data_IF_170258684873
#
_entry.id   IF_170258684873
#
_cell.length_a   1.000
_cell.length_b   1.000
_cell.length_c   1.000
_cell.angle_alpha   90.00
_cell.angle_beta   90.00
_cell.angle_gamma   90.00
#
_symmetry.space_group_name_H-M   'P 1'
#
loop_
_entity.id
_entity.type
_entity.pdbx_description
1 polymer ?
#
# COMPACT_ATOMS: atom_id res chain seq x y z
N UNK A 1 -0.06 -29.70 -0.65
CA UNK A 1 -0.56 -27.98 0.18
C UNK A 1 1.21 -27.38 0.22
N UNK A 2 1.80 -25.95 -0.15
CA UNK A 2 2.89 -25.87 -0.05
C UNK A 2 2.35 -24.55 1.35
N UNK A 3 3.36 -24.75 1.74
CA UNK A 3 3.40 -23.59 3.31
C UNK A 3 3.27 -21.88 2.71
N UNK A 4 2.71 -21.31 3.18
CA UNK A 4 2.51 -19.98 3.23
C UNK A 4 4.01 -19.24 3.94
N UNK A 5 4.92 -19.28 3.15
CA UNK A 5 6.12 -18.30 3.46
C UNK A 5 5.52 -17.02 3.77
N UNK A 6 5.35 -16.47 4.70
CA UNK A 6 5.04 -15.07 5.02
C UNK A 6 6.72 -14.54 5.03
N UNK A 7 6.55 -13.69 3.82
CA UNK A 7 7.41 -12.59 3.49
C UNK A 7 7.49 -11.87 5.06
N UNK A 8 8.46 -12.17 5.80
CA UNK A 8 8.43 -11.10 6.62
C UNK A 8 9.12 -9.77 6.64
N UNK A 9 8.96 -8.80 7.26
CA UNK A 9 9.85 -7.77 6.90
C UNK A 9 11.40 -8.06 7.62
N UNK A 10 12.24 -7.34 7.19
CA UNK A 10 13.92 -7.03 7.19
C UNK A 10 14.16 -7.07 8.65
N UNK A 11 13.35 -7.19 9.75
CA UNK A 11 13.61 -7.37 11.15
C UNK A 11 14.87 -7.98 11.60
N UNK A 12 15.91 -7.49 12.07
CA UNK A 12 16.66 -8.67 12.47
C UNK A 12 16.46 -9.54 13.52
N UNK A 13 15.08 -9.15 14.21
CA UNK A 13 14.51 -9.34 15.54
C UNK A 13 13.04 -9.21 15.48
N UNK A 14 12.09 -10.70 15.65
CA UNK A 14 10.71 -10.04 15.85
C UNK A 14 10.71 -9.57 17.51
N UNK A 15 9.76 -8.33 17.63
CA UNK A 15 9.52 -8.26 19.24
C UNK A 15 8.95 -9.10 19.74
N UNK A 16 9.85 -9.97 20.43
CA UNK A 16 8.95 -10.85 21.68
C UNK A 16 7.85 -10.32 22.59
N UNK A 17 8.07 -8.98 22.99
CA UNK A 17 7.35 -8.42 24.21
C UNK A 17 6.86 -6.57 23.63
N UNK A 18 5.72 -6.48 24.37
CA UNK A 18 4.70 -5.44 23.74
C UNK A 18 5.69 -3.74 24.28
N UNK A 19 6.25 -3.83 25.05
CA UNK A 19 7.60 -3.29 24.98
C UNK A 19 8.30 -2.61 23.99
N UNK A 20 9.03 -3.63 23.30
CA UNK A 20 9.54 -3.42 21.76
C UNK A 20 9.27 -3.59 20.96
N UNK A 21 7.55 -4.12 20.43
CA UNK A 21 6.90 -3.54 19.91
C UNK A 21 6.29 -2.61 19.86
N UNK A 22 6.15 -1.51 21.11
CA UNK A 22 5.81 -0.13 20.66
C UNK A 22 7.10 0.57 20.67
N UNK A 23 7.95 0.27 20.58
CA UNK A 23 9.39 0.72 19.95
C UNK A 23 9.92 0.70 18.61
N UNK A 24 9.58 -0.51 18.10
CA UNK A 24 9.27 -0.66 16.37
C UNK A 24 8.42 0.36 16.21
N UNK A 25 7.08 0.67 16.76
CA UNK A 25 5.87 1.42 15.82
C UNK A 25 6.43 2.60 15.94
N UNK A 26 7.38 3.32 16.93
CA UNK A 26 7.56 4.97 17.11
C UNK A 26 8.47 4.83 15.91
N UNK A 27 9.31 3.94 16.02
CA UNK A 27 11.10 4.33 14.73
C UNK A 27 10.15 4.17 13.15
N UNK A 28 8.69 3.58 13.03
CA UNK A 28 8.46 3.66 12.29
C UNK A 28 7.47 4.78 11.67
N UNK A 29 6.60 5.48 12.65
CA UNK A 29 6.08 6.63 12.79
C UNK A 29 7.08 7.70 12.80
N UNK A 30 7.66 7.48 12.89
CA UNK A 30 9.29 8.77 12.86
C UNK A 30 9.92 8.79 11.53
N UNK A 31 10.06 7.65 10.87
CA UNK A 31 10.65 7.43 9.88
C UNK A 31 9.66 7.84 8.85
N UNK A 32 7.99 7.68 8.78
CA UNK A 32 7.13 7.98 8.14
C UNK A 32 6.94 9.41 7.72
N UNK A 33 6.97 10.20 9.23
CA UNK A 33 6.93 11.46 9.01
C UNK A 33 8.15 12.24 8.28
N UNK A 34 8.75 11.65 8.44
CA UNK A 34 10.36 12.20 8.09
C UNK A 34 10.01 12.40 6.42
N UNK A 35 9.91 10.83 5.81
CA UNK A 35 9.92 10.83 4.73
C UNK A 35 8.85 11.85 4.27
N UNK A 36 8.08 12.21 4.59
CA UNK A 36 7.30 13.30 4.17
C UNK A 36 7.54 14.70 4.32
N UNK A 37 9.02 15.02 5.35
CA UNK A 37 9.39 16.27 5.69
C UNK A 37 10.80 16.42 5.00
N UNK A 38 11.70 15.65 4.84
CA UNK A 38 12.95 15.91 3.99
C UNK A 38 13.56 14.92 3.23
N UNK A 39 12.17 13.76 2.63
CA UNK A 39 12.61 12.94 1.31
C UNK A 39 13.36 11.33 1.81
N UNK A 40 13.25 10.57 0.80
CA UNK A 40 13.72 9.67 1.04
C UNK A 40 15.79 9.87 1.05
N UNK A 41 16.23 10.60 0.47
CA UNK A 41 17.76 10.76 0.13
C UNK A 41 18.26 11.71 1.33
N UNK A 42 17.65 12.46 1.95
CA UNK A 42 18.08 13.07 3.46
C UNK A 42 17.97 11.88 4.56
N UNK A 43 16.75 11.26 4.25
CA UNK A 43 16.85 10.40 5.26
C UNK A 43 17.88 9.80 6.17
N UNK A 44 18.09 9.86 7.25
CA UNK A 44 19.32 8.69 8.29
C UNK A 44 18.37 7.82 8.89
N UNK A 45 19.17 7.10 9.69
CA UNK A 45 19.02 6.32 10.75
C UNK A 45 19.17 7.18 11.66
N UNK A 46 20.08 8.09 12.04
CA UNK A 46 20.06 8.61 13.07
C UNK A 46 18.76 9.79 13.72
N UNK A 47 18.37 10.96 12.54
CA UNK A 47 17.47 11.05 12.25
C UNK A 47 16.33 10.49 12.61
N UNK A 48 15.95 9.14 12.31
CA UNK A 48 15.05 8.44 12.67
C UNK A 48 14.92 8.17 14.15
N UNK A 49 16.37 8.41 14.88
CA UNK A 49 16.68 7.58 16.14
C UNK A 49 16.01 8.87 17.28
N UNK A 50 16.37 10.03 16.33
CA UNK A 50 16.13 11.40 17.40
C UNK A 50 14.88 11.39 17.69
N UNK A 51 13.95 11.45 16.25
CA UNK A 51 12.81 11.90 15.74
C UNK A 51 12.14 10.53 16.55
N UNK A 52 12.26 9.72 17.01
CA UNK A 52 11.14 8.15 17.62
C UNK A 52 11.79 8.60 19.06
N UNK A 53 13.07 9.16 19.74
CA UNK A 53 13.47 9.01 21.04
C UNK A 53 13.94 7.57 21.24
N UNK A 54 15.00 7.63 20.61
CA UNK A 54 15.53 6.29 20.86
C UNK A 54 17.04 6.19 20.93
N UNK A 55 17.42 5.51 21.31
CA UNK A 55 19.02 5.21 21.08
C UNK A 55 19.53 4.63 19.75
N UNK A 56 20.54 5.19 18.85
CA UNK A 56 20.75 4.94 17.60
C UNK A 56 21.12 3.33 17.80
N UNK A 57 21.71 3.01 18.67
CA UNK A 57 21.94 1.37 18.61
C UNK A 57 20.26 0.26 19.21
N UNK A 58 19.39 0.95 19.57
CA UNK A 58 18.06 0.19 19.42
C UNK A 58 17.13 0.63 17.96
N UNK A 59 17.67 1.01 17.20
CA UNK A 59 17.57 1.10 15.65
C UNK A 59 18.33 -0.29 15.21
N UNK A 60 19.59 -0.53 15.22
CA UNK A 60 20.61 -1.56 14.11
C UNK A 60 19.89 -2.74 15.17
N UNK A 61 19.54 -2.72 16.13
CA UNK A 61 18.86 -4.18 17.01
C UNK A 61 17.72 -4.73 15.90
N UNK A 62 16.91 -4.00 15.02
CA UNK A 62 15.78 -4.07 14.47
C UNK A 62 15.83 -4.05 12.84
N UNK A 63 16.96 -3.08 12.75
CA UNK A 63 16.59 -2.53 11.38
C UNK A 63 18.16 -2.73 10.80
N UNK A 64 18.59 -2.71 10.00
CA UNK A 64 20.27 -3.01 9.94
C UNK A 64 20.58 -1.67 8.91
N UNK A 65 19.70 -0.58 8.61
CA UNK A 65 19.94 0.10 7.48
C UNK A 65 18.71 1.26 7.20
N UNK A 66 18.49 2.21 6.98
CA UNK A 66 17.63 2.72 6.77
C UNK A 66 16.62 2.16 5.46
N UNK A 67 16.77 1.46 4.86
CA UNK A 67 16.36 0.98 3.57
C UNK A 67 15.45 -0.12 4.30
N UNK A 68 15.90 -1.02 5.51
CA UNK A 68 15.18 -1.76 6.03
C UNK A 68 13.99 -1.46 6.85
N UNK A 69 13.95 0.00 7.50
CA UNK A 69 13.15 0.65 7.97
C UNK A 69 11.99 0.92 7.22
N UNK A 70 12.44 1.24 6.11
CA UNK A 70 11.37 2.11 4.95
C UNK A 70 10.70 1.22 4.26
N UNK A 71 11.00 -0.25 3.92
CA UNK A 71 10.24 -1.19 3.77
C UNK A 71 9.55 -1.84 4.67
N UNK A 72 9.97 -1.53 5.56
CA UNK A 72 8.54 -1.67 7.09
C UNK A 72 7.51 -0.88 6.87
N UNK A 73 7.95 0.30 6.91
CA UNK A 73 6.78 1.21 6.47
C UNK A 73 6.08 1.18 5.48
N UNK A 74 6.79 0.90 4.24
CA UNK A 74 6.22 0.38 3.01
C UNK A 74 4.49 -0.83 3.47
N UNK A 75 5.72 -1.90 4.25
CA UNK A 75 4.37 -2.65 4.44
C UNK A 75 3.48 -2.93 5.65
N UNK A 76 3.60 -1.98 5.85
CA UNK A 76 2.83 -1.20 7.20
C UNK A 76 1.45 -0.50 5.90
N UNK A 77 2.12 0.47 5.03
CA UNK A 77 1.46 1.03 4.48
C UNK A 77 -0.05 0.24 4.03
N UNK A 78 0.80 -1.15 2.98
CA UNK A 78 0.16 -1.86 1.85
C UNK A 78 -1.00 -2.27 2.76
N UNK A 79 -0.59 -3.09 4.59
CA UNK A 79 -1.79 -3.54 5.36
C UNK A 79 -3.25 -2.79 5.81
N UNK A 80 -2.60 -1.41 6.14
CA UNK A 80 -3.25 -0.69 6.67
C UNK A 80 -4.20 -0.40 5.80
N UNK A 81 -3.66 -0.09 4.36
CA UNK A 81 -4.75 0.18 2.90
C UNK A 81 -5.52 -1.13 2.78
N UNK A 82 -5.13 -2.66 2.85
CA UNK A 82 -5.85 -3.15 2.59
C UNK A 82 -6.85 -3.53 3.57
N UNK A 83 -5.97 -3.43 5.23
CA UNK A 83 -6.86 -3.33 6.32
C UNK A 83 -8.94 -2.46 6.25
N UNK A 84 -8.38 -1.47 5.49
CA UNK A 84 -9.41 0.10 5.51
C UNK A 84 -10.20 -0.36 4.85
N UNK A 85 -9.52 -1.10 3.18
CA UNK A 85 -10.41 -1.22 2.21
C UNK A 85 -11.11 -2.52 2.76
N UNK A 86 -10.79 -3.63 3.63
CA UNK A 86 -11.65 -4.50 4.22
C UNK A 86 -12.67 -4.24 5.25
N UNK A 87 -12.52 -2.91 6.08
CA UNK A 87 -13.53 -2.51 6.77
C UNK A 87 -14.64 -1.91 6.13
N UNK A 88 -14.41 -1.21 5.34
CA UNK A 88 -15.26 -0.42 3.91
C UNK A 88 -15.99 -1.48 3.87
N UNK A 89 -15.81 -2.60 2.82
CA UNK A 89 -16.42 -3.67 2.75
C UNK A 89 -17.26 -4.65 3.80
N UNK A 90 -17.21 -4.34 4.63
CA UNK A 90 -17.72 -4.79 5.81
C UNK A 90 -18.78 -4.15 6.26
N UNK A 91 -18.57 -2.68 6.52
CA UNK A 91 -19.51 -1.43 7.04
C UNK A 91 -20.37 -1.02 6.02
N UNK A 92 -20.24 -1.37 4.68
CA UNK A 92 -21.26 -0.58 3.60
C UNK A 92 -21.33 -1.68 2.74
N UNK A 93 -22.98 -1.34 2.37
CA UNK A 93 -23.53 -2.10 1.53
C UNK A 93 -23.80 -1.65 0.16
N UNK A 94 -22.58 -2.11 -0.82
CA UNK A 94 -22.35 -1.79 -2.29
C UNK A 94 -23.62 -2.15 -3.23
N UNK A 95 -24.31 -1.11 -3.56
CA UNK A 95 -24.90 -1.36 -4.72
C UNK A 95 -24.55 -2.13 -6.48
N UNK A 96 -23.17 -2.42 -6.37
CA UNK A 96 -22.31 -3.46 -6.96
C UNK A 96 -21.28 -3.35 -6.72
N UNK A 97 -20.00 -4.41 -6.98
CA UNK A 97 -18.82 -4.18 -7.63
C UNK A 97 -18.26 -2.87 -8.01
N UNK A 98 -18.74 -2.07 -8.74
CA UNK A 98 -18.45 -0.62 -9.53
C UNK A 98 -18.17 0.35 -7.93
N UNK A 99 -19.24 -0.18 -7.27
CA UNK A 99 -19.12 1.17 -5.69
C UNK A 99 -17.81 0.67 -4.88
N UNK A 100 -18.06 -0.47 -4.83
CA UNK A 100 -16.08 -1.15 -4.24
C UNK A 100 -15.04 -0.93 -4.94
N UNK A 101 -14.76 -0.50 -6.20
CA UNK A 101 -13.89 -0.64 -7.14
C UNK A 101 -13.69 1.75 -6.45
N UNK A 102 -14.69 2.23 -7.04
CA UNK A 102 -14.88 3.30 -6.62
C UNK A 102 -14.21 4.11 -5.00
N UNK A 103 -14.76 3.14 -4.30
CA UNK A 103 -14.27 3.07 -2.71
C UNK A 103 -12.98 2.96 -2.17
N UNK A 104 -12.62 1.73 -3.40
CA UNK A 104 -10.66 1.01 -2.83
C UNK A 104 -10.03 2.21 -3.53
N UNK A 105 -10.74 2.86 -4.67
CA UNK A 105 -9.18 4.41 -5.23
C UNK A 105 -9.93 5.61 -3.88
N UNK A 106 -11.00 5.44 -3.74
CA UNK A 106 -11.04 7.15 -2.61
C UNK A 106 -10.50 6.70 -1.10
N UNK A 107 -10.50 5.47 -0.60
CA UNK A 107 -9.50 4.77 0.74
C UNK A 107 -7.91 5.18 0.17
N UNK A 108 -7.42 5.14 -1.01
CA UNK A 108 -6.01 5.60 -1.54
C UNK A 108 -6.06 6.94 -1.32
N UNK A 109 -7.09 7.70 -1.91
CA UNK A 109 -6.68 8.84 -2.39
C UNK A 109 -6.74 9.51 -0.90
N UNK A 110 -7.60 8.87 0.16
CA UNK A 110 -7.85 9.51 1.27
C UNK A 110 -6.23 9.04 2.41
N UNK A 111 -5.70 8.11 1.88
CA UNK A 111 -4.36 7.08 2.63
C UNK A 111 -3.17 8.55 2.03
N UNK A 112 -3.01 8.50 0.74
CA UNK A 112 -2.08 9.66 0.33
C UNK A 112 -2.42 11.07 1.13
N UNK A 113 -3.50 11.75 1.55
CA UNK A 113 -3.48 12.78 2.37
C UNK A 113 -3.30 12.91 4.15
N UNK A 114 -3.44 11.86 4.41
CA UNK A 114 -3.94 11.44 5.85
C UNK A 114 -3.01 10.69 6.35
N UNK A 115 -1.86 9.47 5.86
CA UNK A 115 -1.08 8.79 5.99
C UNK A 115 0.13 9.39 5.66
N UNK A 116 1.01 9.83 6.72
CA UNK A 116 2.74 10.20 6.65
C UNK A 116 3.44 9.27 5.54
N UNK A 117 3.98 9.97 4.95
CA UNK A 117 5.02 8.96 4.08
C UNK A 117 4.56 8.48 3.25
N UNK A 118 2.85 7.95 3.47
CA UNK A 118 2.62 7.17 2.25
C UNK A 118 2.97 7.91 0.52
N UNK A 119 3.11 9.38 0.16
CA UNK A 119 3.36 9.74 -0.77
C UNK A 119 4.48 9.40 -1.56
N UNK A 120 5.46 9.43 -0.19
CA UNK A 120 7.05 9.29 -0.89
C UNK A 120 6.98 7.55 -0.92
N UNK A 121 6.49 6.93 0.42
CA UNK A 121 6.66 5.77 0.02
C UNK A 121 5.84 5.02 -1.82
N UNK A 122 4.88 5.75 -1.85
CA UNK A 122 4.56 5.22 -2.91
C UNK A 122 4.65 4.14 -3.77
N UNK A 123 4.36 3.10 -3.84
CA UNK A 123 4.10 2.00 -5.06
C UNK A 123 5.10 2.24 -5.98
N UNK A 124 6.37 2.34 -5.80
CA UNK A 124 7.58 2.76 -6.87
C UNK A 124 8.02 3.63 -7.39
N UNK A 125 8.36 4.54 -6.68
CA UNK A 125 8.81 6.07 -6.78
C UNK A 125 9.68 6.41 -6.08
N UNK A 126 10.30 5.18 -5.06
CA UNK A 126 11.59 5.14 -4.91
C UNK A 126 12.34 4.59 -5.87
N UNK A 127 12.95 5.10 -7.34
CA UNK A 127 13.19 4.35 -8.05
C UNK A 127 14.75 3.93 -7.60
N UNK A 128 14.65 2.51 -7.69
CA UNK A 128 15.77 1.71 -7.50
C UNK A 128 15.56 1.05 -6.42
N UNK A 129 14.91 0.82 -5.31
CA UNK A 129 14.85 0.28 -4.18
C UNK A 129 13.47 -0.61 -4.95
N UNK A 130 14.32 -2.15 -4.53
CA UNK A 130 13.03 -3.04 -4.65
C UNK A 130 13.06 -3.20 -3.58
N UNK A 131 11.84 -2.39 -2.73
CA UNK A 131 11.48 -1.91 -1.11
C UNK A 131 10.88 -3.59 -0.62
N UNK A 132 10.44 -4.28 -1.95
CA UNK A 132 10.47 -5.66 -1.08
C UNK A 132 10.97 -6.66 -1.79
N UNK A 133 12.13 -6.96 -1.04
CA UNK A 133 12.90 -8.14 -1.94
C UNK A 133 12.20 -8.81 -2.52
N UNK A 134 12.75 -9.07 -3.82
CA UNK A 134 12.55 -10.04 -4.81
C UNK A 134 11.41 -10.89 -5.51
N UNK A 135 10.18 -10.64 -4.40
CA UNK A 135 8.99 -11.82 -4.77
C UNK A 135 8.08 -10.91 -5.56
N UNK A 136 7.50 -9.56 -5.19
CA UNK A 136 6.10 -8.72 -5.56
C UNK A 136 6.35 -7.84 -5.16
N UNK A 137 6.30 -6.59 -5.64
CA UNK A 137 5.84 -4.98 -5.83
C UNK A 137 5.05 -5.20 -5.17
N UNK A 138 4.47 -3.75 -4.20
CA UNK A 138 3.17 -3.43 -3.98
C UNK A 138 2.07 -3.65 -4.65
N UNK A 139 2.26 -3.45 -6.05
CA UNK A 139 0.49 -3.22 -6.66
C UNK A 139 0.61 -4.56 -6.87
N UNK A 140 1.22 -5.92 -7.27
CA UNK A 140 0.98 -7.03 -7.16
C UNK A 140 0.04 -7.83 -5.66
N UNK A 141 0.45 -7.06 -4.41
CA UNK A 141 0.66 -7.71 -3.49
C UNK A 141 -0.89 -7.24 -3.22
N UNK A 142 -1.08 -5.67 -3.45
CA UNK A 142 -2.44 -5.21 -3.27
C UNK A 142 -3.77 -5.96 -4.29
N UNK A 143 -2.78 -5.98 -5.62
CA UNK A 143 -3.75 -7.02 -6.40
C UNK A 143 -4.27 -8.25 -6.17
N UNK A 144 -3.63 -9.25 -5.99
CA UNK A 144 -3.96 -10.18 -4.83
C UNK A 144 -4.93 -10.18 -3.39
N UNK A 145 -4.60 -9.56 -3.01
CA UNK A 145 -5.50 -9.41 -1.73
C UNK A 145 -6.87 -8.29 -2.30
N UNK A 146 -7.03 -7.37 -2.96
CA UNK A 146 -8.23 -7.13 -3.83
C UNK A 146 -8.48 -8.56 -4.84
N UNK A 147 -8.40 -9.08 -5.03
CA UNK A 147 -8.92 -10.12 -5.93
C UNK A 147 -9.64 -11.15 -5.01
N UNK A 148 -8.94 -11.25 -3.93
CA UNK A 148 -9.70 -12.45 -2.96
C UNK A 148 -11.22 -11.92 -2.00
N UNK A 149 -10.70 -10.46 -2.19
CA UNK A 149 -12.38 -9.99 -1.53
C UNK A 149 -13.37 -9.59 -2.86
N UNK A 150 -12.72 -9.52 -3.80
CA UNK A 150 -13.99 -9.34 -4.68
C UNK A 150 -14.64 -10.84 -5.12
N UNK A 151 -13.43 -11.62 -5.26
CA UNK A 151 -13.65 -13.25 -5.15
C UNK A 151 -14.55 -13.50 -4.31
N UNK A 152 -14.33 -13.11 -2.83
CA UNK A 152 -15.37 -13.48 -1.58
C UNK A 152 -16.61 -12.70 -1.77
N UNK A 153 -16.80 -11.39 -1.93
CA UNK A 153 -17.81 -10.75 -1.96
C UNK A 153 -18.85 -10.68 -2.96
N UNK A 154 -18.52 -11.04 -4.21
CA UNK A 154 -19.09 -10.66 -5.55
C UNK A 154 -19.20 -12.07 -6.60
N UNK A 155 -18.58 -13.05 -5.94
CA UNK A 155 -18.76 -14.39 -6.82
C UNK A 155 -18.40 -14.47 -7.84
N UNK A 156 -17.28 -13.49 -8.30
CA UNK A 156 -16.41 -13.47 -9.65
C UNK A 156 -15.82 -15.19 -9.53
N UNK A 157 -15.94 -15.40 -10.98
CA UNK A 157 -15.25 -16.70 -11.47
C UNK A 157 -13.77 -16.25 -11.13
N UNK A 158 -12.97 -17.35 -10.92
CA UNK A 158 -11.49 -17.54 -10.61
C UNK A 158 -10.78 -17.74 -11.71
N UNK A 159 -10.18 -16.57 -12.33
CA UNK A 159 -9.88 -17.11 -13.56
C UNK A 159 -8.01 -16.83 -13.72
N UNK A 160 -6.66 -16.84 -14.27
CA UNK A 160 -5.80 -16.22 -14.80
C UNK A 160 -6.48 -14.69 -15.57
N UNK A 161 -7.08 -14.75 -16.06
CA UNK A 161 -8.03 -13.54 -16.77
C UNK A 161 -8.56 -12.08 -15.63
N UNK A 162 -9.01 -12.76 -14.70
CA UNK A 162 -9.55 -12.20 -13.86
C UNK A 162 -8.10 -11.63 -13.43
N UNK A 163 -6.86 -11.98 -12.61
CA UNK A 163 -5.75 -11.57 -12.11
C UNK A 163 -5.15 -10.82 -12.93
N UNK A 164 -5.11 -11.12 -14.31
CA UNK A 164 -4.58 -10.23 -15.26
C UNK A 164 -5.34 -8.54 -15.00
N UNK A 165 -6.49 -8.77 -15.19
CA UNK A 165 -7.57 -7.50 -15.13
C UNK A 165 -7.49 -7.15 -13.57
N UNK A 166 -7.46 -7.15 -12.47
CA UNK A 166 -6.95 -6.40 -11.17
C UNK A 166 -5.53 -6.67 -11.56
N UNK A 167 -4.52 -6.89 -11.47
CA UNK A 167 -3.24 -6.05 -11.83
C UNK A 167 -2.76 -5.43 -13.08
N UNK A 168 -3.37 -5.17 -14.03
CA UNK A 168 -3.47 -4.35 -14.94
C UNK A 168 -4.14 -3.13 -14.60
N UNK A 169 -5.43 -3.21 -14.01
CA UNK A 169 -6.27 -2.15 -13.15
C UNK A 169 -5.24 -1.21 -11.97
N UNK A 170 -5.14 -2.05 -10.88
CA UNK A 170 -4.21 -1.41 -10.19
C UNK A 170 -2.98 -0.68 -10.55
N UNK A 171 -2.30 -1.14 -11.37
CA UNK A 171 -0.99 -1.00 -12.18
C UNK A 171 -1.61 0.70 -13.25
N UNK A 172 -2.46 1.14 -13.57
CA UNK A 172 -2.76 1.68 -14.38
C UNK A 172 -3.70 3.06 -13.14
N UNK A 173 -4.15 2.19 -11.80
CA UNK A 173 -4.94 3.37 -11.48
C UNK A 173 -3.91 3.98 -10.64
N UNK A 174 -2.96 3.02 -9.92
CA UNK A 174 -1.88 4.11 -9.16
C UNK A 174 -0.95 4.88 -10.31
N UNK A 175 -0.66 4.95 -11.65
CA UNK A 175 0.35 5.33 -12.39
C UNK A 175 -0.87 7.12 -12.76
N UNK A 176 -2.36 6.60 -12.95
CA UNK A 176 -2.95 8.01 -13.03
C UNK A 176 -3.15 8.38 -11.37
N UNK A 177 -3.36 8.07 -10.60
CA UNK A 177 -3.21 8.41 -9.25
C UNK A 177 -2.39 9.37 -8.91
N UNK A 178 -1.03 8.82 -9.00
CA UNK A 178 -0.03 9.53 -8.97
C UNK A 178 0.30 10.74 -9.39
N UNK A 179 0.18 11.24 -10.97
CA UNK A 179 -0.53 12.31 -11.88
C UNK A 179 -1.12 13.05 -11.04
N UNK A 180 -2.21 12.62 -10.55
CA UNK A 180 -3.09 13.40 -9.57
C UNK A 180 -2.28 14.46 -8.69
N UNK A 181 -1.45 13.51 -7.85
CA UNK A 181 -1.29 13.85 -6.39
C UNK A 181 0.56 14.88 -7.29
N UNK A 182 0.75 14.99 -8.56
CA UNK A 182 1.98 15.80 -8.97
C UNK A 182 1.62 16.43 -9.24
N UNK A 183 -0.24 16.97 -9.04
CA UNK A 183 -0.14 18.49 -9.66
C UNK A 183 -1.30 19.10 -8.78
N UNK A 184 -1.37 18.33 -7.85
CA UNK A 184 -1.95 18.55 -6.87
C UNK A 184 -1.76 18.27 -5.41
N UNK A 185 -1.07 18.66 -4.37
CA UNK A 185 -0.83 17.99 -3.17
C UNK A 185 -2.36 17.24 -2.26
N UNK A 186 -3.01 17.29 -2.65
CA UNK A 186 -4.75 17.48 -2.07
C UNK A 186 -5.52 15.71 -3.23
N UNK A 187 -4.75 16.03 -4.70
CA UNK A 187 -4.96 15.23 -5.28
C UNK A 187 -5.65 15.62 -6.97
N UNK A 188 -5.78 16.00 -7.71
CA UNK A 188 -6.35 16.59 -8.91
C UNK A 188 -7.54 16.46 -9.07
N UNK A 189 -8.80 17.11 -8.60
CA UNK A 189 -10.34 15.93 -8.77
C UNK A 189 -10.34 15.27 -10.07
N UNK A 190 -10.14 16.27 -11.19
CA UNK A 190 -10.07 15.69 -12.71
C UNK A 190 -9.64 14.35 -13.04
N UNK A 191 -8.74 14.55 -12.06
CA UNK A 191 -7.52 13.02 -12.94
C UNK A 191 -8.34 12.33 -11.72
N UNK A 192 -8.52 12.02 -10.06
CA UNK A 192 -8.86 11.43 -9.80
C UNK A 192 -10.31 10.73 -10.29
N UNK A 193 -10.96 11.53 -11.12
CA UNK A 193 -12.45 11.03 -11.53
C UNK A 193 -12.38 10.06 -12.75
N UNK A 194 -11.01 10.84 -13.59
CA UNK A 194 -10.42 10.33 -15.01
C UNK A 194 -9.99 8.67 -14.82
N UNK A 195 -8.87 8.70 -13.76
CA UNK A 195 -8.73 6.92 -12.92
C UNK A 195 -10.07 6.48 -12.48
N UNK A 196 -10.91 6.69 -12.07
CA UNK A 196 -12.15 6.20 -11.80
C UNK A 196 -12.98 5.40 -13.12
N UNK A 197 -13.27 6.15 -14.20
CA UNK A 197 -13.14 6.13 -15.64
C UNK A 197 -13.03 5.46 -15.89
N UNK A 198 -11.54 5.36 -15.95
CA UNK A 198 -10.35 4.52 -16.60
C UNK A 198 -10.64 3.09 -16.57
N UNK A 199 -10.25 2.71 -14.72
CA UNK A 199 -10.62 1.54 -14.03
C UNK A 199 -11.60 0.93 -14.78
N UNK A 200 -12.94 1.72 -14.10
CA UNK A 200 -14.59 1.19 -14.60
C UNK A 200 -14.43 0.75 -16.09
N UNK A 201 -13.99 1.93 -16.87
CA UNK A 201 -14.34 1.08 -18.28
C UNK A 201 -13.68 0.27 -18.76
N UNK A 202 -12.02 -0.10 -18.08
CA UNK A 202 -11.64 -1.24 -18.40
C UNK A 202 -12.05 -2.51 -17.67
N UNK A 203 -12.37 -2.72 -16.70
CA UNK A 203 -13.01 -3.67 -15.82
C UNK A 203 -14.16 -4.34 -16.30
N UNK A 204 -14.96 -3.31 -16.69
CA UNK A 204 -16.08 -3.37 -17.41
C UNK A 204 -16.24 -3.94 -19.24
N UNK A 205 -14.82 -3.49 -19.41
CA UNK A 205 -14.69 -4.58 -21.24
C UNK A 205 -14.54 -6.04 -20.53
N UNK A 206 -13.76 -6.44 -19.74
CA UNK A 206 -13.20 -7.71 -18.94
C UNK A 206 -14.31 -8.51 -18.57
N UNK A 207 -15.06 -7.48 -18.22
CA UNK A 207 -16.47 -8.91 -16.91
C UNK A 207 -18.01 -8.26 -17.80
N UNK A 208 -17.97 -7.81 -18.69
CA UNK A 208 -19.16 -7.83 -19.75
C UNK A 208 -19.97 -9.30 -19.84
N UNK A 209 -18.94 -10.21 -20.14
CA UNK A 209 -19.51 -11.19 -20.28
C UNK A 209 -19.51 -12.22 -19.49
N UNK A 210 -19.20 -11.88 -18.24
CA UNK A 210 -19.34 -13.19 -16.98
C UNK A 210 -20.66 -12.50 -16.05
N UNK A 211 -21.55 -11.64 -16.68
CA UNK A 211 -23.12 -11.90 -16.61
C UNK A 211 -24.29 -12.18 -16.79
N UNK A 212 -23.98 -12.77 -17.53
CA UNK A 212 -24.75 -13.79 -18.85
C UNK A 212 -25.59 -14.99 -18.23
#
# INVERSE_FOLDING_TARGET
MPAEETCEAPLRRQPSQRRSARRVERMLDACAQLLDEIGYEALSTTRIAERAGVAIGSIYQFFPDKRAITQAVTRRHVERFVSRVGRRFLSEDYGGWWDAVDAIIDEYVDMHRTVPGFRVLHFGDVVGLNLLDGVSDSNTVIAGRLRGLLLQEYGLADSEELDLAILVAVEAGDAVLKLAFRRDPEGAPEIVDEAKRLIRGYLNRQFAGASA
#
